data_IF_233107676972
#
_entry.id   IF_233107676972
#
_cell.length_a   1.000
_cell.length_b   1.000
_cell.length_c   1.000
_cell.angle_alpha   90.00
_cell.angle_beta   90.00
_cell.angle_gamma   90.00
#
_symmetry.space_group_name_H-M   'P 1'
#
loop_
_entity.id
_entity.type
_entity.pdbx_description
1 polymer ?
#
# COMPACT_ATOMS: atom_id res chain seq x y z
N UNK A 1 19.89 13.15 1.04
CA UNK A 1 19.99 12.21 1.70
C UNK A 1 19.68 10.75 1.00
N UNK A 2 20.27 9.65 1.28
CA UNK A 2 19.81 8.50 0.66
C UNK A 2 18.17 8.05 0.61
N UNK A 3 18.16 7.44 -0.45
CA UNK A 3 16.49 7.28 -0.41
C UNK A 3 16.57 5.82 0.70
N UNK A 4 15.82 5.43 1.13
CA UNK A 4 15.25 4.02 1.98
C UNK A 4 14.91 3.16 1.21
N UNK A 5 15.65 1.38 1.67
CA UNK A 5 15.35 0.76 0.63
C UNK A 5 13.73 0.63 0.63
N UNK A 6 12.56 0.62 1.39
CA UNK A 6 11.04 0.43 0.82
C UNK A 6 10.77 1.77 0.00
N UNK A 7 11.31 3.41 0.69
CA UNK A 7 11.28 4.23 -0.73
C UNK A 7 11.51 3.79 -2.09
N UNK A 8 12.79 2.72 -2.29
CA UNK A 8 13.50 3.01 -3.65
C UNK A 8 12.28 1.86 -4.55
N UNK A 9 11.66 0.79 -3.61
CA UNK A 9 10.68 -0.42 -4.13
C UNK A 9 9.42 -0.07 -4.50
N UNK A 10 9.57 1.39 -3.76
CA UNK A 10 7.81 1.30 -3.73
C UNK A 10 7.46 2.70 -5.17
N UNK A 11 8.76 2.98 -5.17
CA UNK A 11 9.09 4.30 -6.26
C UNK A 11 8.94 3.60 -7.68
N UNK A 12 10.11 1.69 -7.76
CA UNK A 12 10.22 1.56 -8.85
C UNK A 12 8.82 0.56 -9.14
N UNK A 13 8.14 0.25 -8.26
CA UNK A 13 6.35 -0.79 -8.32
C UNK A 13 5.57 0.20 -8.99
N UNK A 14 5.73 1.97 -8.32
CA UNK A 14 4.69 2.47 -8.58
C UNK A 14 4.87 3.70 -10.11
N UNK A 15 6.19 3.21 -10.52
CA UNK A 15 6.39 3.67 -11.48
C UNK A 15 6.15 2.65 -13.02
N UNK A 16 6.08 1.06 -12.26
CA UNK A 16 6.02 0.27 -13.34
C UNK A 16 4.66 0.10 -13.50
N UNK A 17 3.75 0.25 -12.79
CA UNK A 17 2.15 -0.18 -12.51
C UNK A 17 1.53 1.44 -12.64
N UNK A 18 1.93 2.44 -13.00
CA UNK A 18 1.18 3.85 -12.89
C UNK A 18 0.42 4.27 -12.07
N UNK A 19 0.73 3.81 -11.19
CA UNK A 19 0.56 4.38 -9.76
C UNK A 19 0.64 6.02 -9.31
N UNK A 20 0.19 6.75 -8.94
CA UNK A 20 0.36 8.07 -8.01
C UNK A 20 1.26 8.02 -6.74
N UNK A 21 2.10 8.26 -6.38
CA UNK A 21 2.52 8.79 -5.27
C UNK A 21 2.21 10.22 -4.55
N UNK A 22 1.14 10.15 -3.17
CA UNK A 22 0.76 11.45 -2.94
C UNK A 22 1.86 12.34 -2.58
N UNK A 23 1.57 13.78 -2.82
CA UNK A 23 2.72 14.79 -1.94
C UNK A 23 2.49 14.21 -0.34
N UNK A 24 3.77 14.67 0.34
CA UNK A 24 3.91 14.10 1.70
C UNK A 24 3.82 13.06 2.09
N UNK A 25 3.99 11.68 1.09
CA UNK A 25 3.88 9.95 1.42
C UNK A 25 5.84 9.91 2.03
N UNK A 26 6.27 10.28 2.40
CA UNK A 26 7.77 10.40 2.38
C UNK A 26 8.27 11.10 3.44
N UNK A 27 7.12 11.97 4.16
CA UNK A 27 7.21 12.70 5.32
C UNK A 27 7.73 11.97 6.61
N UNK A 28 7.79 10.61 6.49
CA UNK A 28 8.06 10.01 7.53
C UNK A 28 9.04 8.67 7.03
N UNK A 29 9.78 7.79 7.93
CA UNK A 29 9.93 6.59 7.12
C UNK A 29 9.40 5.77 6.13
N UNK A 30 9.58 5.04 5.05
CA UNK A 30 8.42 4.49 4.29
C UNK A 30 8.25 2.66 5.20
N UNK A 31 7.15 2.33 5.70
CA UNK A 31 6.65 0.54 5.75
C UNK A 31 6.67 -0.05 4.76
N UNK A 32 6.88 -1.29 4.94
CA UNK A 32 6.88 -1.89 3.23
C UNK A 32 4.78 -2.78 3.02
N UNK A 33 4.01 -1.96 4.05
CA UNK A 33 2.54 -2.03 4.07
C UNK A 33 2.14 -0.93 3.14
N UNK A 34 1.30 -0.68 1.80
CA UNK A 34 0.68 0.44 1.59
C UNK A 34 -1.05 -0.27 1.10
N UNK A 35 -1.34 0.87 1.06
CA UNK A 35 -2.97 0.85 0.29
C UNK A 35 -2.90 1.69 -0.64
N UNK A 36 -3.19 1.26 -1.81
CA UNK A 36 -3.83 1.77 -3.32
C UNK A 36 -5.42 1.76 -3.89
N UNK A 37 -5.84 2.99 -3.99
CA UNK A 37 -6.83 3.52 -4.00
C UNK A 37 -7.11 3.46 -5.55
N UNK A 38 -8.54 2.95 -6.58
CA UNK A 38 -8.96 3.45 -7.42
C UNK A 38 -9.09 5.12 -7.23
N UNK A 39 -8.60 6.07 -8.12
CA UNK A 39 -8.88 7.33 -8.36
C UNK A 39 -9.11 7.91 -9.64
N UNK A 40 -10.35 8.29 -10.64
CA UNK A 40 -10.04 8.64 -11.48
C UNK A 40 -8.97 9.76 -12.41
N UNK A 41 -8.43 9.52 -13.74
CA UNK A 41 -8.34 8.79 -14.11
C UNK A 41 -7.33 7.65 -14.06
N UNK A 42 -6.93 6.96 -12.45
CA UNK A 42 -5.81 6.03 -12.45
C UNK A 42 -5.88 5.14 -11.11
N UNK A 43 -4.43 4.95 -10.54
CA UNK A 43 -4.79 4.81 -9.18
C UNK A 43 -3.72 5.85 -8.42
N UNK A 44 -3.56 5.84 -6.99
CA UNK A 44 -2.91 6.54 -6.02
C UNK A 44 -2.78 5.91 -4.82
N UNK A 45 -1.71 5.99 -3.88
CA UNK A 45 -1.01 5.30 -2.87
C UNK A 45 -1.71 6.35 -1.81
N UNK A 46 -2.59 5.64 -0.89
CA UNK A 46 -2.93 6.61 0.24
C UNK A 46 -1.11 7.12 1.05
N UNK A 47 -1.67 8.46 1.80
CA UNK A 47 -0.33 9.21 2.08
C UNK A 47 0.49 8.65 3.22
N UNK A 48 0.28 7.12 3.60
CA UNK A 48 1.21 6.58 4.33
C UNK A 48 1.68 5.30 4.04
N UNK A 49 2.41 4.85 5.21
CA UNK A 49 3.25 3.39 4.84
C UNK A 49 3.05 2.82 6.67
N UNK A 50 2.44 1.50 6.45
CA UNK A 50 2.72 0.77 7.78
C UNK A 50 3.75 -0.46 7.80
N UNK A 51 4.36 -0.79 9.18
CA UNK A 51 5.35 -1.67 9.17
C UNK A 51 4.24 -2.98 9.96
N UNK A 52 3.11 -2.82 10.48
CA UNK A 52 2.26 -3.83 11.14
C UNK A 52 0.79 -3.75 10.23
N UNK A 53 0.62 -4.92 9.83
CA UNK A 53 -0.78 -5.36 9.79
C UNK A 53 -1.63 -5.03 10.40
N UNK A 54 -1.57 -4.65 11.24
CA UNK A 54 -2.73 -4.52 12.51
C UNK A 54 -3.23 -3.11 12.27
N UNK A 55 -2.00 -2.23 12.08
CA UNK A 55 -1.58 -0.29 11.48
C UNK A 55 -2.69 -0.87 9.99
N UNK A 56 -2.86 -1.40 9.25
CA UNK A 56 -3.43 -1.51 8.10
C UNK A 56 -4.77 -1.87 8.57
N UNK A 57 -5.18 -2.85 8.67
CA UNK A 57 -6.41 -3.63 9.27
C UNK A 57 -7.12 -2.23 10.05
N UNK A 58 -6.54 -1.36 11.12
CA UNK A 58 -7.22 -0.04 11.55
C UNK A 58 -7.88 0.79 10.83
N UNK A 59 -6.75 1.25 9.85
CA UNK A 59 -7.15 2.22 8.66
C UNK A 59 -7.74 1.48 7.81
N UNK A 60 -8.10 0.60 7.48
CA UNK A 60 -9.64 0.08 6.83
C UNK A 60 -10.60 -0.28 7.44
N UNK A 61 -10.65 -0.16 8.47
CA UNK A 61 -12.03 -0.16 9.39
C UNK A 61 -12.55 1.35 9.54
N UNK A 62 -11.74 1.85 9.44
CA UNK A 62 -12.02 3.28 9.32
C UNK A 62 -12.47 4.36 7.98
N UNK A 63 -11.91 3.55 7.17
CA UNK A 63 -11.42 4.23 5.94
C UNK A 63 -11.30 3.51 4.77
N UNK A 64 -11.40 1.95 4.82
CA UNK A 64 -11.27 0.83 3.77
C UNK A 64 -12.68 1.11 2.69
N UNK A 65 -12.81 1.05 1.94
CA UNK A 65 -14.26 0.42 0.87
C UNK A 65 -13.20 -0.60 -0.04
N UNK A 66 -13.95 -1.37 -0.54
CA UNK A 66 -13.95 -2.01 -2.01
C UNK A 66 -12.64 -1.58 -3.41
N UNK A 67 -12.52 -0.67 -3.18
CA UNK A 67 -11.54 -0.34 -4.33
C UNK A 67 -10.12 -0.18 -3.64
N UNK A 68 -9.90 -0.17 -2.37
CA UNK A 68 -9.07 -0.72 -1.54
C UNK A 68 -7.87 -1.76 -2.05
N UNK A 69 -7.18 -1.71 -2.70
CA UNK A 69 -5.89 -2.83 -2.84
C UNK A 69 -5.15 -2.61 -1.81
N UNK A 70 -4.11 -3.90 -0.97
CA UNK A 70 -3.41 -3.94 0.13
C UNK A 70 -1.93 -4.65 -0.76
N UNK A 71 -0.93 -3.68 -0.86
CA UNK A 71 0.09 -4.28 -1.32
C UNK A 71 1.33 -4.61 -0.11
N UNK A 72 1.69 -5.56 -0.63
CA UNK A 72 3.05 -6.24 0.37
C UNK A 72 4.41 -5.90 -0.02
N UNK A 73 5.26 -4.63 -0.25
CA UNK A 73 6.55 -4.15 -0.65
C UNK A 73 7.39 -5.33 -0.49
N UNK A 74 7.41 -6.14 0.59
CA UNK A 74 8.50 -6.46 0.97
C UNK A 74 8.70 -8.18 0.70
N UNK A 75 7.26 -8.47 0.51
CA UNK A 75 6.71 -9.80 -0.32
C UNK A 75 6.55 -9.74 -1.81
N UNK A 76 6.35 -8.36 -2.48
CA UNK A 76 6.10 -8.60 -3.69
C UNK A 76 4.67 -8.84 -4.60
N UNK A 77 3.47 -8.73 -3.09
CA UNK A 77 2.77 -9.69 -3.24
C UNK A 77 1.11 -8.39 -3.02
N UNK A 78 -0.39 -8.49 -3.92
CA UNK A 78 -1.25 -8.06 -3.37
C UNK A 78 -1.74 -8.97 -1.87
N UNK A 79 -2.58 -8.12 -0.96
CA UNK A 79 -3.30 -9.09 0.10
C UNK A 79 -4.64 -8.46 0.13
N UNK A 80 -5.63 -9.82 0.21
CA UNK A 80 -6.73 -9.28 0.58
C UNK A 80 -7.25 -9.40 1.82
N UNK A 81 -8.19 -8.58 2.57
CA UNK A 81 -8.61 -8.35 3.76
C UNK A 81 -10.13 -9.17 3.53
N UNK A 82 -10.55 -10.13 4.63
CA UNK A 82 -11.61 -10.54 4.32
C UNK A 82 -12.58 -10.12 5.46
N UNK A 83 -12.02 -8.97 6.00
CA UNK A 83 -12.53 -8.50 7.47
C UNK A 83 -11.90 -8.74 9.22
N UNK A 84 -11.56 -10.01 8.49
CA UNK A 84 -10.38 -10.40 10.11
C UNK A 84 -9.35 -9.73 10.57
N UNK A 85 -8.54 -10.36 11.42
CA UNK A 85 -7.73 -9.66 12.21
C UNK A 85 -6.20 -9.39 11.23
N UNK A 86 -6.08 -10.53 9.84
CA UNK A 86 -5.15 -11.06 9.04
C UNK A 86 -5.77 -11.01 7.71
N UNK A 87 -4.79 -10.46 7.00
CA UNK A 87 -4.62 -10.81 5.30
C UNK A 87 -4.39 -12.20 4.78
N UNK A 88 -4.53 -12.23 3.24
CA UNK A 88 -4.94 -13.23 3.09
C UNK A 88 -3.55 -13.04 1.55
N UNK A 89 -2.51 -13.92 1.02
CA UNK A 89 -2.07 -13.62 -0.12
C UNK A 89 -3.03 -13.50 -1.39
N UNK A 90 -3.53 -12.39 -2.62
CA UNK A 90 -4.59 -12.53 -3.60
C UNK A 90 -3.41 -13.41 -3.99
N UNK A 91 -4.43 -14.69 -4.75
CA UNK A 91 -4.00 -15.92 -5.40
C UNK A 91 -4.27 -15.50 -6.64
N UNK A 92 -3.58 -15.53 -7.97
CA UNK A 92 -4.11 -15.49 -9.18
C UNK A 92 -5.05 -16.87 -9.28
N UNK A 93 -6.46 -16.52 -9.86
CA UNK A 93 -7.03 -17.69 -9.97
C UNK A 93 -7.15 -17.99 -11.55
#
# INVERSE_FOLDING_TARGET
MPKSKYQQIIEDFCSKEDIAIPAGFYRHSAGHLAIIKDMEPGKQLVATTWVKSSDVVNYLRNYGNESCQIFDFKGGVELVWNGKKSFLVKSDV
#
